data_IF_351685612432
#
_entry.id   IF_351685612432
#
_cell.length_a   1.000
_cell.length_b   1.000
_cell.length_c   1.000
_cell.angle_alpha   90.00
_cell.angle_beta   90.00
_cell.angle_gamma   90.00
#
_symmetry.space_group_name_H-M   'P 1'
#
loop_
_entity.id
_entity.type
_entity.pdbx_description
1 polymer ?
#
# COMPACT_ATOMS: atom_id res chain seq x y z
N UNK A 1 33.49 -3.75 -21.54
CA UNK A 1 32.12 -2.79 -22.13
C UNK A 1 31.53 -2.80 -21.41
N UNK A 2 30.87 -1.67 -20.74
CA UNK A 2 30.19 -1.29 -19.69
C UNK A 2 28.55 -1.15 -20.73
N UNK A 3 27.65 -2.05 -20.55
CA UNK A 3 26.50 -2.37 -21.21
C UNK A 3 25.68 -2.12 -19.97
N UNK A 4 25.26 -0.97 -20.00
CA UNK A 4 24.32 -0.15 -19.10
C UNK A 4 23.10 -1.06 -19.98
N UNK A 5 22.13 -1.53 -19.31
CA UNK A 5 20.91 -1.90 -19.85
C UNK A 5 19.96 -0.56 -19.98
N UNK A 6 18.96 -0.68 -21.00
CA UNK A 6 18.01 0.71 -21.27
C UNK A 6 17.02 -0.11 -20.24
N UNK A 7 16.22 0.88 -19.26
CA UNK A 7 15.42 1.09 -18.07
C UNK A 7 14.45 0.36 -19.15
N UNK A 8 13.28 -0.40 -18.35
CA UNK A 8 11.88 -1.01 -18.68
C UNK A 8 11.05 -0.13 -18.76
N UNK A 9 10.39 -0.07 -20.06
CA UNK A 9 9.64 1.13 -20.12
C UNK A 9 8.47 1.66 -18.97
N UNK A 10 8.52 2.16 -18.34
CA UNK A 10 8.27 3.30 -17.25
C UNK A 10 6.61 3.47 -17.83
N UNK A 11 5.83 3.58 -16.71
CA UNK A 11 4.19 4.50 -16.73
C UNK A 11 4.39 5.70 -17.19
N UNK A 12 5.71 6.15 -17.66
CA UNK A 12 5.08 7.34 -18.42
C UNK A 12 5.27 7.64 -19.61
N UNK A 13 5.74 5.76 -20.86
CA UNK A 13 5.02 5.93 -21.80
C UNK A 13 3.46 6.29 -21.78
N UNK A 14 3.16 6.80 -20.89
CA UNK A 14 1.22 6.90 -20.80
C UNK A 14 1.39 8.26 -21.14
N UNK A 15 2.28 9.51 -20.85
CA UNK A 15 2.34 10.99 -20.80
C UNK A 15 1.45 11.34 -19.41
N UNK A 16 0.96 10.30 -18.67
CA UNK A 16 0.42 10.81 -17.07
C UNK A 16 1.63 10.57 -16.09
N UNK A 17 2.31 12.05 -15.32
CA UNK A 17 2.86 11.79 -14.15
C UNK A 17 1.52 11.69 -12.98
N UNK A 18 0.84 10.95 -13.55
CA UNK A 18 -0.76 10.49 -12.69
C UNK A 18 -0.46 9.03 -12.39
N UNK A 19 -1.28 8.84 -10.94
CA UNK A 19 -1.87 7.25 -10.97
C UNK A 19 -2.29 6.45 -12.03
N UNK A 20 -2.22 5.63 -12.30
CA UNK A 20 -2.90 4.24 -13.23
C UNK A 20 -4.09 4.09 -12.76
N UNK A 21 -4.83 4.09 -11.79
CA UNK A 21 -5.82 3.57 -11.65
C UNK A 21 -6.83 4.44 -12.04
N UNK A 22 -8.14 4.01 -12.74
CA UNK A 22 -9.13 4.60 -12.92
C UNK A 22 -9.95 5.47 -11.33
N UNK A 23 -10.05 6.69 -11.93
CA UNK A 23 -10.62 7.74 -10.75
C UNK A 23 -11.35 7.24 -10.15
N UNK A 24 -11.39 6.79 -8.85
CA UNK A 24 -12.63 5.84 -7.56
C UNK A 24 -14.23 6.62 -8.09
N UNK A 25 -14.49 8.11 -8.35
CA UNK A 25 -15.70 8.27 -9.01
C UNK A 25 -16.23 7.17 -9.95
N UNK A 26 -15.15 7.36 -11.15
CA UNK A 26 -15.65 6.46 -12.47
C UNK A 26 -15.82 5.42 -12.51
N UNK A 27 -14.55 4.30 -11.40
CA UNK A 27 -14.61 2.94 -11.27
C UNK A 27 -15.98 2.60 -10.35
N UNK A 28 -16.86 3.22 -9.67
CA UNK A 28 -17.97 3.30 -9.04
C UNK A 28 -18.89 3.48 -9.95
N UNK A 29 -18.76 4.31 -10.93
CA UNK A 29 -20.26 4.63 -12.13
C UNK A 29 -20.03 2.94 -12.95
N UNK A 30 -18.72 2.68 -13.42
CA UNK A 30 -18.43 1.75 -14.31
C UNK A 30 -19.07 0.15 -13.43
N UNK A 31 -18.97 -0.28 -12.11
CA UNK A 31 -18.98 -0.80 -11.08
C UNK A 31 -20.27 -1.29 -10.59
N UNK A 32 -21.22 -0.16 -11.43
CA UNK A 32 -23.13 -0.42 -11.21
C UNK A 32 -23.39 -1.25 -11.88
N UNK A 33 -22.94 -1.30 -12.92
CA UNK A 33 -23.52 -2.82 -13.32
C UNK A 33 -23.21 -4.47 -12.62
N UNK A 34 -22.58 -4.11 -11.85
CA UNK A 34 -22.30 -5.55 -11.17
C UNK A 34 -23.34 -5.39 -9.61
N UNK A 35 -24.05 -4.46 -9.53
CA UNK A 35 -25.39 -4.25 -8.82
C UNK A 35 -26.50 -4.62 -9.86
N UNK A 36 -27.53 -5.43 -9.04
CA UNK A 36 -28.49 -5.73 -9.77
C UNK A 36 -29.42 -4.59 -9.88
N UNK A 37 -30.17 -4.36 -10.91
CA UNK A 37 -31.36 -3.22 -10.51
C UNK A 37 -32.39 -3.55 -9.73
N UNK A 38 -32.71 -2.67 -8.77
CA UNK A 38 -34.02 -2.41 -8.02
C UNK A 38 -35.01 -3.13 -8.88
N UNK A 39 -36.04 -3.69 -9.02
CA UNK A 39 -37.19 -3.58 -9.35
C UNK A 39 -37.87 -4.60 -8.72
N UNK A 40 -38.10 -3.69 -7.75
CA UNK A 40 -39.38 -3.41 -6.79
C UNK A 40 -39.51 -2.84 -5.43
N UNK A 41 -40.39 -1.65 -5.66
CA UNK A 41 -40.25 -0.92 -4.59
C UNK A 41 -40.94 -1.56 -2.98
N UNK A 42 -39.94 -1.58 -2.42
CA UNK A 42 -40.67 -1.80 -0.88
C UNK A 42 -39.20 -1.51 -0.30
N UNK A 43 -39.25 -0.13 0.73
CA UNK A 43 -37.90 0.24 1.06
C UNK A 43 -37.50 -0.90 2.45
N UNK A 44 -36.18 -1.23 2.69
CA UNK A 44 -34.97 -1.52 3.45
C UNK A 44 -34.03 -2.04 3.27
N UNK A 45 -33.03 -1.10 3.39
CA UNK A 45 -31.66 -1.14 3.43
C UNK A 45 -31.01 -2.51 4.01
N UNK A 46 -31.60 -3.93 3.30
CA UNK A 46 -30.77 -4.93 4.54
C UNK A 46 -29.78 -5.72 2.90
N UNK A 47 -28.62 -5.95 3.18
CA UNK A 47 -27.60 -6.74 2.57
C UNK A 47 -27.67 -7.58 1.45
N UNK A 48 -26.86 -6.63 0.47
CA UNK A 48 -27.60 -7.04 -0.96
C UNK A 48 -25.99 -7.61 -1.94
N UNK A 49 -26.26 -8.91 -1.65
CA UNK A 49 -25.77 -9.84 -2.66
C UNK A 49 -26.33 -11.01 -2.51
N UNK A 50 -27.95 -10.83 -3.53
CA UNK A 50 -28.78 -12.21 -3.10
C UNK A 50 -28.51 -12.74 -4.49
N UNK A 51 -28.33 -14.19 -4.65
CA UNK A 51 -28.80 -15.08 -5.47
C UNK A 51 -27.73 -15.80 -6.63
N UNK A 52 -26.19 -16.17 -5.59
CA UNK A 52 -25.64 -17.44 -6.08
C UNK A 52 -26.07 -18.17 -5.11
N UNK A 53 -27.15 -19.26 -4.94
CA UNK A 53 -26.84 -19.82 -3.44
C UNK A 53 -27.59 -19.33 -2.34
N UNK A 54 -27.98 -20.34 -1.89
CA UNK A 54 -28.65 -20.33 -0.52
C UNK A 54 -27.43 -19.21 0.34
N UNK A 55 -28.03 -18.40 1.06
CA UNK A 55 -27.65 -17.37 1.88
C UNK A 55 -26.65 -18.15 3.04
N UNK A 56 -25.92 -18.44 3.18
CA UNK A 56 -24.54 -19.47 3.83
C UNK A 56 -24.50 -17.99 5.45
N UNK A 57 -24.66 -18.70 6.38
CA UNK A 57 -24.84 -17.84 7.44
C UNK A 57 -22.98 -17.45 7.47
N UNK A 58 -23.08 -15.69 7.90
CA UNK A 58 -20.97 -15.81 8.15
C UNK A 58 -21.19 -14.29 7.45
N UNK A 59 -19.83 -13.51 7.74
CA UNK A 59 -19.80 -11.91 7.99
C UNK A 59 -19.80 -12.31 5.58
N UNK A 60 -20.06 -11.49 4.92
CA UNK A 60 -19.96 -11.15 3.49
C UNK A 60 -19.26 -9.72 3.47
N UNK A 61 -18.32 -9.94 2.35
CA UNK A 61 -17.90 -8.44 1.27
C UNK A 61 -17.51 -8.55 0.31
N UNK A 62 -18.49 -7.60 -0.25
CA UNK A 62 -18.39 -7.67 -1.56
C UNK A 62 -17.50 -7.01 -2.20
N UNK A 63 -18.04 -5.99 -3.27
CA UNK A 63 -17.42 -5.11 -3.67
C UNK A 63 -17.07 -3.63 -3.25
N UNK A 64 -15.96 -3.20 -3.22
CA UNK A 64 -15.87 -1.87 -2.20
C UNK A 64 -14.77 -1.80 -1.29
N UNK A 65 -14.19 -2.33 -0.70
CA UNK A 65 -12.92 -3.14 0.34
C UNK A 65 -11.89 -3.64 -0.27
N UNK A 66 -10.45 -3.85 0.19
CA UNK A 66 -9.30 -4.10 -0.17
C UNK A 66 -9.78 -6.20 -0.63
N UNK A 67 -10.41 -6.59 -0.07
CA UNK A 67 -10.82 -7.86 -0.60
C UNK A 67 -11.98 -8.13 -0.31
N UNK A 68 -12.68 -9.29 -1.12
CA UNK A 68 -14.01 -9.79 -0.77
C UNK A 68 -14.11 -11.33 0.13
N UNK A 69 -15.02 -11.08 0.92
CA UNK A 69 -15.41 -12.31 1.76
C UNK A 69 -16.61 -13.17 1.74
N UNK A 70 -16.31 -14.36 1.53
CA UNK A 70 -17.31 -15.16 0.64
C UNK A 70 -17.44 -16.67 1.47
N UNK A 71 -18.78 -16.33 2.32
CA UNK A 71 -18.89 -17.48 2.87
C UNK A 71 -18.84 -19.14 2.54
N UNK A 72 -18.30 -20.22 2.35
CA UNK A 72 -18.34 -21.10 1.99
C UNK A 72 -19.35 -21.99 2.13
N UNK A 73 -19.71 -23.61 1.61
CA UNK A 73 -20.72 -24.63 1.82
C UNK A 73 -19.81 -25.34 2.98
N UNK A 74 -18.72 -25.02 3.16
CA UNK A 74 -18.15 -26.28 3.37
C UNK A 74 -18.14 -25.05 5.66
N UNK A 75 -18.22 -26.07 6.58
CA UNK A 75 -17.96 -25.44 8.22
C UNK A 75 -17.17 -24.21 8.37
N UNK A 76 -18.08 -23.33 8.18
CA UNK A 76 -18.19 -22.06 8.73
C UNK A 76 -17.18 -21.05 7.89
N UNK A 77 -16.00 -21.60 6.93
CA UNK A 77 -15.02 -21.46 6.22
C UNK A 77 -15.44 -20.15 5.38
N UNK A 78 -14.64 -18.92 5.09
CA UNK A 78 -14.72 -18.04 4.29
C UNK A 78 -13.63 -18.20 3.09
N UNK A 79 -14.23 -17.61 2.06
CA UNK A 79 -12.90 -17.39 0.92
C UNK A 79 -12.75 -16.30 1.14
N UNK A 80 -11.06 -15.37 1.25
CA UNK A 80 -11.18 -14.30 0.98
C UNK A 80 -9.69 -14.05 0.14
N UNK A 81 -10.54 -13.17 -1.16
CA UNK A 81 -9.52 -13.47 -2.07
C UNK A 81 -9.50 -11.40 -2.58
N UNK A 82 -8.21 -11.48 -2.67
CA UNK A 82 -7.87 -10.43 -3.51
C UNK A 82 -7.02 -10.12 -5.23
N UNK A 83 -7.46 -9.04 -5.99
CA UNK A 83 -6.54 -9.43 -6.98
C UNK A 83 -5.76 -7.54 -7.15
N UNK A 84 -4.41 -7.40 -7.72
CA UNK A 84 -4.07 -5.95 -7.92
C UNK A 84 -3.04 -6.61 -9.04
N UNK A 85 -3.10 -5.08 -9.74
CA UNK A 85 -1.83 -5.45 -11.04
C UNK A 85 -1.62 -3.46 -11.03
N UNK A 86 -0.23 -3.29 -11.59
CA UNK A 86 0.23 -2.30 -11.88
C UNK A 86 1.64 -2.28 -12.75
N UNK A 87 2.31 -1.15 -13.08
CA UNK A 87 2.84 -1.00 -14.17
C UNK A 87 4.27 -0.88 -13.43
N UNK A 88 5.27 -1.27 -14.12
CA UNK A 88 6.81 -0.73 -13.72
C UNK A 88 7.08 0.56 -13.84
N UNK A 89 7.58 0.46 -12.06
CA UNK A 89 7.52 1.79 -11.90
C UNK A 89 9.01 2.53 -10.94
N UNK A 90 9.62 1.02 -10.42
CA UNK A 90 11.41 0.95 -9.98
C UNK A 90 12.17 0.32 -11.42
N UNK A 91 13.14 0.48 -11.62
CA UNK A 91 14.10 0.29 -12.74
C UNK A 91 14.48 -1.14 -12.72
N UNK A 92 14.64 -2.01 -10.90
CA UNK A 92 15.35 -2.67 -10.63
C UNK A 92 14.33 -3.95 -10.63
N UNK A 93 14.23 -4.65 -12.38
CA UNK A 93 13.31 -6.06 -12.38
C UNK A 93 13.63 -6.83 -11.31
N UNK A 94 13.92 -7.31 -10.31
CA UNK A 94 14.16 -8.38 -8.80
C UNK A 94 13.22 -7.17 -7.90
N UNK A 95 13.42 -6.52 -7.46
CA UNK A 95 12.39 -5.40 -6.44
C UNK A 95 11.45 -4.82 -6.96
N UNK A 96 10.86 -4.48 -8.37
CA UNK A 96 10.07 -4.82 -8.95
C UNK A 96 8.67 -6.12 -8.59
N UNK A 97 9.42 -7.22 -8.75
CA UNK A 97 8.57 -8.27 -8.85
C UNK A 97 8.59 -7.90 -7.17
N UNK A 98 9.27 -8.06 -6.35
CA UNK A 98 8.59 -7.95 -4.99
C UNK A 98 7.92 -7.13 -4.24
N UNK A 99 7.74 -5.83 -4.86
CA UNK A 99 6.69 -5.17 -4.76
C UNK A 99 5.48 -4.92 -5.05
N UNK A 100 5.18 -5.80 -6.53
CA UNK A 100 4.45 -6.36 -7.15
C UNK A 100 3.42 -7.44 -6.50
N UNK A 101 4.37 -8.53 -6.11
CA UNK A 101 4.12 -9.43 -4.89
C UNK A 101 4.07 -8.88 -3.23
N UNK A 102 4.12 -8.24 -2.85
CA UNK A 102 4.19 -7.30 -1.74
C UNK A 102 2.66 -6.85 -1.90
N UNK A 103 2.47 -5.66 -2.83
CA UNK A 103 0.93 -5.12 -3.18
C UNK A 103 -0.21 -6.01 -2.97
N UNK A 104 -0.21 -7.09 -3.98
CA UNK A 104 -1.07 -8.11 -3.80
C UNK A 104 -1.30 -8.58 -2.83
N UNK A 105 -0.31 -8.94 -1.85
CA UNK A 105 -0.79 -9.49 -0.37
C UNK A 105 -1.03 -8.84 0.41
N UNK A 106 -1.11 -7.19 -0.04
CA UNK A 106 -1.08 -6.30 1.20
C UNK A 106 -2.86 -5.98 1.42
N UNK A 107 -3.58 -6.63 0.66
CA UNK A 107 -5.03 -6.19 0.79
C UNK A 107 -5.43 -7.70 1.76
N UNK A 108 -4.92 -8.79 1.69
CA UNK A 108 -4.98 -10.22 2.27
C UNK A 108 -4.89 -9.32 4.28
N UNK A 109 -3.14 -8.99 4.13
CA UNK A 109 -2.91 -8.11 4.98
C UNK A 109 -3.84 -6.65 5.94
N UNK A 110 -4.75 -6.05 4.87
CA UNK A 110 -5.81 -5.31 5.51
C UNK A 110 -7.15 -5.93 6.07
N UNK A 111 -7.61 -6.84 5.80
CA UNK A 111 -7.99 -7.84 6.69
C UNK A 111 -7.55 -8.50 7.73
N UNK A 112 -6.41 -8.32 8.53
CA UNK A 112 -5.35 -9.15 9.28
C UNK A 112 -5.28 -10.52 9.10
N UNK A 113 -5.35 -10.85 8.04
CA UNK A 113 -4.95 -12.03 7.51
C UNK A 113 -3.49 -12.17 7.55
N UNK A 114 -2.83 -13.49 8.25
CA UNK A 114 -1.30 -13.46 8.18
C UNK A 114 -0.66 -14.60 6.97
N UNK A 115 -2.15 -15.38 6.36
CA UNK A 115 -1.61 -16.33 6.21
C UNK A 115 -1.96 -16.17 4.46
N UNK A 116 -1.35 -17.09 3.72
CA UNK A 116 -2.10 -17.00 2.04
C UNK A 116 -1.64 -18.14 1.38
N UNK A 117 -3.04 -19.33 1.21
CA UNK A 117 -3.01 -20.14 0.53
C UNK A 117 -2.52 -20.23 -0.57
N UNK A 118 -2.66 -19.09 -1.36
CA UNK A 118 -2.57 -19.86 -3.29
C UNK A 118 -2.06 -18.31 -3.60
N UNK A 119 -1.00 -17.76 -4.48
CA UNK A 119 -0.94 -17.02 -5.18
C UNK A 119 -1.04 -17.13 -6.60
N UNK A 120 -1.30 -16.31 -7.84
CA UNK A 120 -1.59 -16.70 -9.14
C UNK A 120 -1.23 -15.18 -9.55
N UNK A 121 0.29 -15.30 -10.38
CA UNK A 121 0.57 -14.30 -11.18
C UNK A 121 0.15 -13.72 -12.22
N UNK A 122 -0.30 -12.07 -12.39
CA UNK A 122 -0.50 -11.63 -13.83
C UNK A 122 0.67 -11.15 -14.48
N UNK A 123 1.23 -11.47 -15.53
CA UNK A 123 2.24 -10.94 -16.10
C UNK A 123 1.92 -10.78 -17.88
N UNK A 124 2.34 -9.20 -18.17
CA UNK A 124 2.35 -8.95 -19.95
C UNK A 124 3.75 -8.78 -19.80
N UNK A 125 4.48 -9.28 -20.87
CA UNK A 125 5.75 -8.78 -22.03
C UNK A 125 5.26 -7.36 -22.32
N UNK A 126 6.31 -6.44 -22.87
CA UNK A 126 6.21 -5.48 -24.01
C UNK A 126 5.60 -6.04 -25.16
N UNK A 127 5.41 -5.56 -26.21
CA UNK A 127 6.00 -5.87 -27.29
C UNK A 127 7.13 -5.28 -27.81
N UNK A 128 7.42 -3.86 -27.60
CA UNK A 128 8.84 -2.74 -27.60
C UNK A 128 9.74 -3.71 -26.87
N UNK A 129 10.06 -4.99 -26.06
CA UNK A 129 11.05 -5.68 -25.67
C UNK A 129 11.46 -6.40 -26.53
N UNK A 130 13.03 -6.63 -26.57
CA UNK A 130 12.96 -7.55 -27.48
C UNK A 130 13.50 -8.80 -27.12
N UNK A 131 13.47 -9.98 -27.79
CA UNK A 131 13.96 -11.37 -27.22
C UNK A 131 14.93 -11.49 -25.92
N UNK A 132 16.20 -10.91 -26.37
CA UNK A 132 17.72 -10.87 -25.07
C UNK A 132 17.18 -10.07 -23.84
N UNK A 133 16.42 -9.13 -24.26
CA UNK A 133 15.82 -8.17 -22.85
C UNK A 133 14.56 -8.99 -22.06
N UNK A 134 13.90 -9.56 -22.98
CA UNK A 134 12.67 -10.39 -22.24
C UNK A 134 13.34 -11.44 -21.34
N UNK A 135 14.24 -12.15 -22.01
CA UNK A 135 15.12 -13.50 -21.67
C UNK A 135 16.00 -12.68 -20.36
N UNK A 136 16.08 -11.95 -20.05
CA UNK A 136 17.12 -11.47 -19.03
C UNK A 136 16.10 -10.86 -18.01
N UNK A 137 15.18 -10.03 -18.05
CA UNK A 137 14.50 -9.11 -17.80
C UNK A 137 13.08 -9.81 -16.47
N UNK A 138 12.65 -10.37 -17.42
CA UNK A 138 11.10 -11.45 -17.35
C UNK A 138 11.68 -12.26 -16.10
N UNK A 139 12.72 -13.16 -16.07
CA UNK A 139 12.78 -13.96 -14.94
C UNK A 139 13.51 -13.57 -13.56
N UNK A 140 14.33 -12.42 -13.49
CA UNK A 140 14.55 -11.48 -12.46
C UNK A 140 13.56 -11.06 -11.96
N UNK A 141 12.32 -10.20 -12.39
CA UNK A 141 11.40 -10.03 -11.90
C UNK A 141 10.11 -11.32 -11.49
N UNK A 142 10.09 -12.35 -11.88
CA UNK A 142 9.48 -13.16 -11.43
C UNK A 142 10.23 -14.19 -10.60
N UNK A 143 11.32 -13.90 -10.55
CA UNK A 143 12.64 -14.51 -8.82
C UNK A 143 11.96 -13.55 -7.90
N UNK A 144 11.82 -11.72 -7.98
CA UNK A 144 11.25 -11.15 -7.09
C UNK A 144 10.32 -11.59 -6.86
N UNK A 145 9.29 -11.77 -7.39
CA UNK A 145 7.54 -12.14 -6.97
C UNK A 145 8.19 -13.05 -6.34
N UNK A 146 8.36 -14.56 -6.85
CA UNK A 146 8.74 -15.27 -5.97
C UNK A 146 8.83 -15.47 -4.23
N UNK A 147 10.50 -14.78 -4.34
CA UNK A 147 10.72 -14.55 -2.81
C UNK A 147 10.15 -13.86 -2.07
N UNK A 148 9.05 -12.92 -2.62
CA UNK A 148 8.40 -12.33 -1.78
C UNK A 148 6.99 -13.29 -1.02
N UNK A 149 6.45 -14.20 -2.42
CA UNK A 149 5.40 -15.22 -1.93
C UNK A 149 6.46 -16.06 -1.33
N UNK A 150 7.45 -16.28 -0.97
CA UNK A 150 8.25 -17.30 -0.50
C UNK A 150 8.27 -17.21 1.12
N UNK A 151 8.58 -15.20 1.27
CA UNK A 151 8.71 -14.54 2.48
C UNK A 151 7.34 -14.53 3.17
N UNK A 152 6.37 -14.34 2.56
CA UNK A 152 4.96 -14.08 2.74
C UNK A 152 4.00 -15.63 3.53
N UNK A 153 5.14 -16.95 3.59
CA UNK A 153 4.70 -18.12 3.77
C UNK A 153 3.74 -18.99 2.43
N UNK A 154 4.00 -18.18 1.37
CA UNK A 154 2.84 -18.66 0.05
C UNK A 154 3.88 -18.84 -1.15
N UNK A 155 3.25 -19.91 -1.94
CA UNK A 155 3.86 -20.11 -3.35
C UNK A 155 2.95 -19.74 -4.50
N UNK A 156 3.37 -19.32 -5.79
CA UNK A 156 3.10 -18.58 -6.76
C UNK A 156 2.40 -20.48 -7.79
N UNK A 157 1.42 -20.90 -7.82
CA UNK A 157 0.52 -22.18 -8.06
C UNK A 157 0.73 -22.29 -9.79
N UNK A 158 0.31 -20.79 -10.34
CA UNK A 158 -0.19 -20.81 -11.74
C UNK A 158 -0.38 -19.00 -11.97
N UNK A 159 -0.99 -18.65 -13.03
CA UNK A 159 -1.11 -17.08 -13.46
C UNK A 159 -1.25 -17.09 -15.16
N UNK A 160 -1.30 -16.36 -15.32
CA UNK A 160 -1.40 -15.91 -17.20
C UNK A 160 -0.23 -15.22 -17.79
N UNK A 161 0.58 -15.04 -18.55
CA UNK A 161 1.32 -14.24 -19.18
C UNK A 161 1.05 -14.00 -20.66
N UNK A 162 0.98 -13.12 -20.96
CA UNK A 162 0.36 -12.63 -22.42
C UNK A 162 1.56 -10.93 -22.77
N UNK A 163 1.30 -10.79 -24.19
CA UNK A 163 2.08 -9.99 -24.85
C UNK A 163 0.79 -8.68 -24.79
N UNK A 164 1.95 -7.33 -24.66
CA UNK A 164 0.79 -6.41 -24.25
C UNK A 164 1.64 -5.19 -24.70
N UNK A 165 1.23 -3.88 -24.63
CA UNK A 165 2.22 -2.73 -25.21
C UNK A 165 2.95 -2.51 -24.07
N UNK A 166 2.39 -2.85 -22.56
CA UNK A 166 3.21 -2.28 -21.97
C UNK A 166 3.40 -3.75 -20.68
N UNK A 167 4.51 -3.65 -20.10
CA UNK A 167 4.72 -4.93 -19.01
C UNK A 167 3.79 -4.34 -17.82
N UNK A 168 3.12 -5.42 -17.34
CA UNK A 168 1.74 -5.48 -16.45
C UNK A 168 2.64 -6.60 -15.35
N UNK A 169 2.22 -6.14 -14.26
CA UNK A 169 2.76 -7.20 -13.07
C UNK A 169 1.88 -7.24 -12.02
N UNK A 170 1.36 -8.32 -11.32
CA UNK A 170 0.30 -8.47 -10.14
C UNK A 170 0.19 -9.93 -9.92
N UNK A 171 -1.40 -10.00 -9.65
CA UNK A 171 -1.47 -11.28 -8.99
C UNK A 171 -3.17 -11.40 -8.79
N UNK A 172 -3.08 -12.81 -7.84
CA UNK A 172 -4.18 -12.67 -7.11
C UNK A 172 -3.76 -12.97 -5.68
N UNK A 173 -4.31 -13.06 -4.84
CA UNK A 173 -4.12 -13.79 -3.25
C UNK A 173 -4.98 -14.27 -2.99
N UNK A 174 -5.10 -15.61 -2.09
CA UNK A 174 -6.59 -16.53 -1.68
C UNK A 174 -5.92 -17.00 -0.81
N UNK A 175 -7.14 -16.92 0.37
CA UNK A 175 -7.05 -18.20 1.25
C UNK A 175 -8.34 -18.21 1.90
N UNK A 176 -8.37 -19.78 2.59
CA UNK A 176 -10.06 -19.81 3.16
C UNK A 176 -9.97 -20.17 4.72
N UNK A 177 -10.17 -19.40 5.41
CA UNK A 177 -9.73 -18.78 6.73
C UNK A 177 -11.15 -19.15 7.62
N UNK A 178 -11.07 -19.11 9.40
CA UNK A 178 -11.85 -18.99 9.61
C UNK A 178 -12.47 -17.68 10.43
N UNK A 179 -13.66 -17.15 11.06
CA UNK A 179 -13.91 -15.99 11.05
C UNK A 179 -13.32 -15.10 12.08
N UNK A 180 -12.45 -15.93 13.47
CA UNK A 180 -11.37 -15.14 14.06
C UNK A 180 -10.08 -15.22 13.39
N UNK A 181 -9.90 -15.29 12.11
CA UNK A 181 -8.85 -15.30 11.35
C UNK A 181 -8.54 -13.83 10.95
N UNK A 182 -9.32 -13.52 10.56
CA UNK A 182 -9.67 -12.25 9.57
C UNK A 182 -10.34 -11.21 10.53
N UNK A 183 -10.46 -9.95 10.24
CA UNK A 183 -11.12 -8.53 11.15
C UNK A 183 -12.10 -8.08 9.60
N UNK A 184 -13.04 -7.77 10.22
CA UNK A 184 -13.29 -6.92 8.98
C UNK A 184 -13.44 -5.30 9.11
N UNK A 185 -13.42 -4.92 8.33
CA UNK A 185 -12.65 -3.79 8.20
C UNK A 185 -13.99 -2.87 8.27
N UNK A 186 -14.86 -2.83 9.31
CA UNK A 186 -16.11 -1.77 9.63
C UNK A 186 -16.98 -1.30 11.43
N UNK A 187 -15.78 -1.72 11.89
CA UNK A 187 -15.49 -1.59 13.33
C UNK A 187 -15.64 -0.62 14.26
N UNK A 188 -14.48 0.44 13.97
CA UNK A 188 -14.38 1.41 14.28
C UNK A 188 -14.96 2.18 15.32
N UNK A 189 -14.91 2.99 16.46
CA UNK A 189 -15.45 3.25 17.26
C UNK A 189 -14.99 4.86 17.52
N UNK A 190 -15.95 5.80 18.01
CA UNK A 190 -15.06 7.32 18.61
C UNK A 190 -14.48 6.92 19.86
N UNK A 191 -13.53 7.56 19.42
CA UNK A 191 -12.38 7.80 20.52
C UNK A 191 -11.07 6.30 20.16
N UNK A 192 -10.85 5.86 19.26
CA UNK A 192 -10.44 5.06 18.61
C UNK A 192 -8.84 5.91 18.14
N UNK A 193 -7.69 5.20 17.46
CA UNK A 193 -6.94 6.19 16.77
C UNK A 193 -6.80 5.30 15.55
N UNK A 194 -5.92 6.68 14.71
CA UNK A 194 -5.61 6.21 13.47
C UNK A 194 -3.79 5.70 12.86
N UNK A 195 -3.59 4.74 13.16
CA UNK A 195 -2.03 4.33 12.63
C UNK A 195 -1.98 3.99 11.37
N UNK A 196 -0.81 4.42 11.23
CA UNK A 196 -0.22 4.10 9.83
C UNK A 196 1.22 3.32 9.96
N UNK A 197 1.13 2.03 8.98
CA UNK A 197 2.75 1.42 8.94
C UNK A 197 3.66 1.43 8.02
N UNK A 198 3.44 2.63 7.29
CA UNK A 198 4.32 2.86 5.97
C UNK A 198 4.81 4.59 5.73
N UNK A 199 5.61 5.22 5.59
CA UNK A 199 5.49 6.45 5.12
C UNK A 199 5.03 6.71 3.66
N UNK A 200 4.50 8.26 3.47
CA UNK A 200 3.73 8.17 1.98
C UNK A 200 5.13 8.94 1.50
N UNK A 201 4.65 8.98 0.00
CA UNK A 201 5.51 10.20 -0.47
C UNK A 201 6.37 9.07 -1.72
N UNK A 202 5.82 7.81 -1.41
CA UNK A 202 6.46 6.84 -3.12
C UNK A 202 6.05 7.14 -4.11
N UNK A 203 5.21 7.95 -4.24
CA UNK A 203 5.06 8.06 -6.10
C UNK A 203 6.11 9.53 -5.84
N UNK A 204 5.93 10.73 -5.17
CA UNK A 204 6.82 11.52 -5.09
C UNK A 204 8.43 10.94 -5.34
N UNK A 205 8.89 9.96 -4.55
CA UNK A 205 10.25 9.64 -4.62
C UNK A 205 10.64 9.06 -6.03
N UNK A 206 10.07 8.06 -6.54
CA UNK A 206 9.77 7.69 -7.87
C UNK A 206 10.00 8.50 -8.78
N UNK A 207 8.91 9.50 -9.03
CA UNK A 207 9.08 10.34 -10.28
C UNK A 207 10.11 11.39 -10.15
N UNK A 208 10.36 11.57 -8.62
CA UNK A 208 12.11 12.38 -8.39
C UNK A 208 13.28 11.63 -9.41
N UNK A 209 13.27 10.69 -8.82
CA UNK A 209 14.48 9.53 -9.18
C UNK A 209 14.50 9.29 -10.68
N UNK A 210 13.02 9.53 -11.85
CA UNK A 210 13.48 9.59 -12.91
C UNK A 210 13.88 10.60 -13.79
N UNK A 211 12.83 11.90 -12.77
CA UNK A 211 13.45 13.05 -12.84
C UNK A 211 15.28 13.68 -13.25
N UNK A 212 15.92 12.76 -12.14
CA UNK A 212 17.15 12.48 -12.54
C UNK A 212 17.74 12.88 -13.87
N UNK A 213 17.48 12.25 -15.17
CA UNK A 213 17.78 11.68 -16.67
C UNK A 213 17.08 12.91 -17.34
N UNK A 214 16.03 14.19 -16.47
CA UNK A 214 15.82 14.85 -17.48
C UNK A 214 15.53 15.91 -17.07
N UNK A 215 16.36 16.99 -17.84
CA UNK A 215 17.12 18.37 -17.38
C UNK A 215 15.89 19.31 -17.00
N UNK A 216 14.76 18.86 -17.81
CA UNK A 216 13.89 20.21 -17.88
C UNK A 216 12.96 20.00 -16.30
N UNK A 217 12.24 18.41 -15.89
CA UNK A 217 11.57 18.02 -14.65
C UNK A 217 12.78 18.22 -13.66
N UNK A 218 14.00 18.02 -13.52
CA UNK A 218 15.07 17.76 -12.78
C UNK A 218 15.07 19.76 -12.05
N UNK A 219 15.25 20.37 -13.38
CA UNK A 219 15.17 22.07 -13.10
C UNK A 219 14.40 22.62 -12.12
N UNK A 220 12.58 21.78 -12.09
CA UNK A 220 11.80 21.99 -11.22
C UNK A 220 12.33 22.24 -9.66
N UNK A 221 13.24 20.61 -9.67
CA UNK A 221 13.28 20.25 -8.06
C UNK A 221 14.82 20.32 -7.70
N UNK A 222 15.85 20.71 -8.22
CA UNK A 222 17.31 20.45 -8.15
C UNK A 222 17.13 21.89 -6.90
N UNK A 223 16.16 22.69 -6.68
CA UNK A 223 17.02 24.03 -5.90
C UNK A 223 16.33 23.65 -4.28
N UNK A 224 15.31 22.48 -4.46
CA UNK A 224 15.19 21.93 -2.88
C UNK A 224 15.60 20.69 -2.72
N UNK A 225 16.40 19.94 -3.52
CA UNK A 225 17.03 18.62 -3.30
C UNK A 225 18.33 18.46 -4.02
N UNK A 226 19.04 17.81 -3.43
CA UNK A 226 20.29 17.10 -4.37
C UNK A 226 19.86 15.89 -4.83
N UNK A 227 21.12 15.27 -5.77
CA UNK A 227 20.93 13.76 -6.73
C UNK A 227 21.42 13.10 -5.70
N UNK A 228 22.00 13.34 -4.06
CA UNK A 228 22.21 11.96 -3.46
C UNK A 228 20.62 11.68 -2.56
N UNK A 229 20.33 12.97 -2.35
CA UNK A 229 18.89 12.96 -1.38
C UNK A 229 17.59 12.35 -2.47
N UNK A 230 17.75 12.07 -3.35
CA UNK A 230 16.95 11.55 -4.44
C UNK A 230 16.81 10.27 -4.76
N UNK A 231 18.26 9.85 -4.60
CA UNK A 231 18.66 8.57 -4.49
C UNK A 231 18.06 7.85 -3.22
N UNK A 232 18.89 8.20 -2.17
CA UNK A 232 18.58 7.96 -0.96
C UNK A 232 16.75 7.99 -0.63
N UNK A 233 16.13 8.42 -0.88
CA UNK A 233 14.46 8.26 -0.99
C UNK A 233 13.89 7.50 -2.07
N UNK A 234 14.74 7.41 -3.24
CA UNK A 234 14.35 6.19 -4.14
C UNK A 234 14.30 4.85 -3.55
N UNK A 235 15.72 4.79 -3.10
CA UNK A 235 16.21 3.19 -2.23
C UNK A 235 15.35 3.11 -1.30
N UNK A 236 14.99 4.37 -0.15
CA UNK A 236 13.93 4.06 0.66
C UNK A 236 12.75 3.58 0.02
N UNK A 237 11.95 4.31 -0.56
CA UNK A 237 10.71 3.74 -1.19
C UNK A 237 10.76 2.74 -1.65
N UNK A 238 11.76 2.18 -2.65
CA UNK A 238 11.58 0.64 -2.85
C UNK A 238 11.83 -0.47 -1.45
N UNK A 239 12.18 0.24 -0.85
CA UNK A 239 12.24 -1.14 0.62
C UNK A 239 11.48 -1.35 0.65
N UNK A 240 10.54 0.12 1.19
CA UNK A 240 9.36 0.36 1.47
C UNK A 240 8.27 -0.43 0.94
N UNK A 241 7.81 -0.17 -0.42
CA UNK A 241 7.10 -0.83 -1.32
C UNK A 241 7.10 -2.99 -1.05
N UNK A 242 8.68 -2.67 -1.15
CA UNK A 242 9.00 -4.30 -1.04
C UNK A 242 8.48 -4.92 0.50
N UNK A 243 8.54 -3.93 1.42
CA UNK A 243 8.14 -5.08 2.70
C UNK A 243 6.70 -5.41 3.02
N UNK A 244 6.53 -6.54 3.12
CA UNK A 244 5.01 -7.37 3.57
C UNK A 244 4.62 -6.51 4.88
N UNK A 245 3.08 -6.72 4.87
CA UNK A 245 2.17 -5.87 5.94
C UNK A 245 1.96 -7.02 6.89
N UNK A 246 2.15 -8.20 6.41
CA UNK A 246 2.10 -9.50 7.36
C UNK A 246 2.30 -9.01 8.41
N UNK A 247 3.90 -8.35 9.21
CA UNK A 247 3.64 -8.22 10.58
C UNK A 247 3.03 -7.39 11.04
N UNK A 248 2.30 -6.43 10.45
CA UNK A 248 0.90 -5.38 10.51
C UNK A 248 0.00 -6.46 10.90
N UNK A 249 -0.57 -7.13 9.85
CA UNK A 249 -1.48 -8.04 10.28
C UNK A 249 -1.90 -8.93 11.26
N UNK A 250 -0.69 -9.50 12.00
CA UNK A 250 -0.52 -10.27 12.82
C UNK A 250 -0.34 -9.21 14.36
N UNK A 251 -0.02 -8.04 14.21
CA UNK A 251 -0.07 -7.16 15.46
C UNK A 251 -1.70 -6.59 15.71
N UNK A 252 -2.51 -6.41 14.12
CA UNK A 252 -3.53 -6.63 14.64
C UNK A 252 -4.57 -7.05 15.20
N UNK A 253 -4.50 -8.53 15.14
CA UNK A 253 -4.95 -9.56 16.35
C UNK A 253 -4.86 -9.04 17.83
N UNK A 254 -3.48 -9.15 17.75
CA UNK A 254 -2.92 -9.05 19.25
C UNK A 254 -3.23 -7.56 19.92
N UNK A 255 -3.64 -6.41 18.93
CA UNK A 255 -3.72 -5.43 19.67
C UNK A 255 -5.05 -4.59 19.42
N UNK A 256 -6.07 -5.78 19.22
CA UNK A 256 -7.58 -5.44 18.67
C UNK A 256 -7.68 -4.21 17.69
N UNK A 257 -7.46 -4.50 17.03
CA UNK A 257 -7.33 -3.72 15.53
C UNK A 257 -9.55 -3.89 15.48
N UNK A 258 -9.99 -2.53 15.38
CA UNK A 258 -11.49 -2.56 14.88
C UNK A 258 -11.54 -2.11 13.40
N UNK A 259 -10.61 -1.96 12.37
CA UNK A 259 -10.92 -2.00 11.00
C UNK A 259 -9.71 -1.21 10.43
N UNK A 260 -9.24 -1.88 9.56
CA UNK A 260 -8.07 -1.48 8.28
C UNK A 260 -8.43 -1.59 6.91
N UNK A 261 -7.82 -0.90 6.86
CA UNK A 261 -7.22 -0.94 5.04
C UNK A 261 -5.66 -0.85 4.40
N UNK A 262 -5.46 -1.10 3.55
CA UNK A 262 -4.30 -0.39 2.84
C UNK A 262 -4.03 1.07 2.25
N UNK A 263 -2.95 1.91 1.94
CA UNK A 263 -3.08 2.75 1.13
C UNK A 263 -2.05 2.47 0.35
N UNK A 264 -2.74 2.74 -1.08
CA UNK A 264 -2.23 2.64 -2.53
C UNK A 264 -2.59 3.32 -3.51
N UNK A 265 -3.09 3.01 -4.14
CA UNK A 265 -3.29 4.45 -5.80
C UNK A 265 -4.14 5.60 -5.70
N UNK A 266 -5.31 5.99 -4.62
CA UNK A 266 -5.76 6.31 -4.32
C UNK A 266 -5.17 7.82 -3.51
N UNK A 267 -4.05 7.36 -2.45
CA UNK A 267 -3.61 7.87 -1.59
C UNK A 267 -4.34 8.00 -0.40
N UNK A 268 -3.89 8.28 0.78
CA UNK A 268 -3.92 8.36 2.01
C UNK A 268 -5.57 9.13 2.64
N UNK A 269 -5.98 9.98 1.82
CA UNK A 269 -7.34 10.43 1.81
C UNK A 269 -8.36 9.40 1.69
N UNK A 270 -7.99 9.03 0.18
CA UNK A 270 -9.05 8.46 -0.74
C UNK A 270 -9.27 7.26 0.33
N UNK A 271 -8.02 6.41 0.73
CA UNK A 271 -8.25 5.04 0.80
C UNK A 271 -8.92 5.18 2.61
N UNK A 272 -8.74 6.29 3.58
CA UNK A 272 -9.62 6.74 4.86
C UNK A 272 -10.61 7.11 4.65
N UNK A 273 -11.17 7.81 3.66
CA UNK A 273 -12.92 7.64 3.34
C UNK A 273 -13.05 6.67 2.77
N UNK A 274 -12.77 5.80 1.90
CA UNK A 274 -13.16 4.47 1.92
C UNK A 274 -13.19 3.26 2.61
N UNK A 275 -12.53 3.38 3.79
CA UNK A 275 -12.58 2.78 5.03
C UNK A 275 -13.79 3.42 6.15
N UNK A 276 -13.70 4.82 6.08
CA UNK A 276 -14.43 5.86 6.92
C UNK A 276 -15.93 5.28 6.45
N UNK A 277 -16.59 5.36 5.30
CA UNK A 277 -17.41 5.19 4.85
C UNK A 277 -18.08 3.61 5.07
N UNK A 278 -17.44 2.60 4.97
CA UNK A 278 -17.20 1.42 5.35
C UNK A 278 -18.37 0.76 6.95
N UNK A 279 -18.00 1.94 7.94
CA UNK A 279 -17.99 1.68 9.44
C UNK A 279 -19.28 1.75 9.60
N UNK A 280 -19.86 0.78 10.86
CA UNK A 280 -21.23 0.42 11.11
C UNK A 280 -21.63 1.94 11.97
N UNK A 281 -20.26 1.98 12.62
CA UNK A 281 -20.68 2.80 13.58
C UNK A 281 -20.66 4.51 13.05
N UNK A 282 -21.27 5.88 13.50
CA UNK A 282 -21.52 6.78 13.25
C UNK A 282 -20.13 7.67 13.00
N UNK A 283 -19.32 7.08 12.66
CA UNK A 283 -17.73 8.11 13.06
C UNK A 283 -17.26 8.50 11.74
N UNK A 284 -16.16 9.53 11.83
CA UNK A 284 -15.43 10.18 11.33
C UNK A 284 -14.13 10.14 11.51
N UNK A 285 -13.23 10.02 10.29
CA UNK A 285 -11.44 10.19 10.60
C UNK A 285 -11.01 11.26 10.21
N UNK A 286 -10.24 11.74 11.46
CA UNK A 286 -9.63 13.05 10.98
C UNK A 286 -7.74 12.91 11.26
N UNK A 287 -7.30 13.05 10.40
CA UNK A 287 -5.71 12.69 10.10
C UNK A 287 -4.94 14.19 10.54
N UNK A 288 -4.25 14.49 11.60
CA UNK A 288 -3.57 15.21 11.88
C UNK A 288 -2.16 15.39 11.53
N UNK A 289 -1.76 14.11 11.29
CA UNK A 289 -0.14 13.90 11.27
C UNK A 289 0.07 13.10 9.95
N UNK A 290 1.00 13.32 8.87
CA UNK A 290 1.75 13.04 8.06
C UNK A 290 3.07 12.30 8.27
N UNK A 291 2.91 11.06 7.88
CA UNK A 291 4.78 10.62 8.27
C UNK A 291 5.07 10.49 6.82
N UNK A 292 5.49 11.21 6.45
CA UNK A 292 6.24 11.42 5.13
C UNK A 292 7.69 11.20 4.78
N UNK A 293 8.24 10.31 3.53
CA UNK A 293 9.43 10.02 3.26
C UNK A 293 10.42 11.47 3.09
N UNK A 294 11.58 11.94 3.76
CA UNK A 294 12.39 13.09 3.99
C UNK A 294 12.13 13.57 2.79
N UNK A 295 12.14 14.97 2.70
CA UNK A 295 12.18 15.76 1.25
C UNK A 295 11.34 15.71 0.38
N UNK A 296 10.35 14.57 0.79
CA UNK A 296 9.35 14.53 -0.52
C UNK A 296 7.85 15.82 -0.52
N UNK A 297 7.97 15.58 1.27
CA UNK A 297 6.89 16.96 1.09
C UNK A 297 7.66 18.47 0.22
N UNK A 298 8.99 18.51 0.48
CA UNK A 298 9.26 19.92 -0.14
C UNK A 298 9.37 19.46 -1.53
N UNK A 299 9.68 18.32 -2.11
CA UNK A 299 9.58 18.16 -3.41
C UNK A 299 8.16 18.61 -3.71
N UNK A 300 6.97 17.49 -3.47
CA UNK A 300 5.50 17.85 -3.84
C UNK A 300 5.10 19.17 -4.01
N UNK A 301 5.68 20.18 -3.01
CA UNK A 301 5.35 21.91 -2.95
C UNK A 301 6.29 22.07 -3.95
N UNK A 302 7.14 22.18 -4.41
CA UNK A 302 7.96 23.23 -5.33
C UNK A 302 7.18 22.62 -6.92
N UNK A 303 6.56 21.11 -6.80
CA UNK A 303 5.67 20.67 -8.23
C UNK A 303 4.17 21.83 -7.89
N UNK A 304 4.15 21.96 -6.81
CA UNK A 304 2.49 22.24 -7.08
C UNK A 304 1.61 21.92 -6.60
N UNK A 305 0.39 21.46 -7.58
CA UNK A 305 -0.69 20.11 -7.22
C UNK A 305 -0.47 19.33 -7.97
N UNK A 306 0.78 18.84 -8.64
CA UNK A 306 0.97 18.16 -9.38
C UNK A 306 0.93 16.30 -8.74
N UNK A 307 1.08 16.40 -7.29
CA UNK A 307 1.68 15.30 -6.55
C UNK A 307 0.56 14.94 -5.40
N UNK A 308 -0.11 16.37 -5.07
CA UNK A 308 -1.21 16.44 -3.97
C UNK A 308 -0.72 15.67 -2.89
N UNK A 309 0.51 15.56 -2.53
CA UNK A 309 1.28 14.91 -1.36
C UNK A 309 0.45 14.94 0.21
N UNK A 310 0.17 16.71 0.34
CA UNK A 310 0.09 16.56 1.90
C UNK A 310 -1.33 17.21 1.89
N UNK A 311 -2.33 17.27 0.47
CA UNK A 311 -3.61 16.99 0.71
C UNK A 311 -3.83 15.50 0.53
N UNK A 312 -3.14 14.62 0.47
CA UNK A 312 -3.58 13.07 0.74
C UNK A 312 -3.96 12.06 -0.44
N UNK A 313 -3.71 12.71 -1.85
CA UNK A 313 -4.46 12.46 -2.63
C UNK A 313 -2.99 12.12 -3.64
N UNK A 314 -2.03 12.18 -3.37
CA UNK A 314 -0.65 11.76 -3.77
C UNK A 314 -1.11 9.75 -3.99
N UNK A 315 -0.43 9.00 -4.81
CA UNK A 315 -0.74 7.82 -5.35
C UNK A 315 0.21 7.16 -4.21
N UNK A 316 0.01 6.14 -4.07
CA UNK A 316 1.25 5.13 -3.17
C UNK A 316 0.86 3.87 -4.11
N UNK A 317 2.51 2.99 -3.75
CA UNK A 317 1.96 1.92 -4.33
C UNK A 317 2.42 0.98 -3.35
N UNK A 318 2.01 -0.36 -3.01
CA UNK A 318 2.24 -0.96 -2.24
C UNK A 318 2.23 -0.03 -0.36
N UNK A 319 1.59 0.16 -0.18
CA UNK A 319 2.05 1.59 1.53
C UNK A 319 1.98 0.73 2.24
N UNK A 320 1.40 0.74 3.52
CA UNK A 320 1.22 0.76 4.74
C UNK A 320 -0.21 0.77 5.05
N UNK A 321 -0.50 -0.52 5.96
CA UNK A 321 -1.98 -0.25 6.54
C UNK A 321 -2.48 1.24 7.58
N UNK A 322 -3.67 1.42 7.00
CA UNK A 322 -4.11 2.44 8.05
C UNK A 322 -5.24 1.57 8.67
N UNK A 323 -4.82 1.63 10.47
CA UNK A 323 -5.64 0.96 11.29
C UNK A 323 -6.09 1.65 12.50
N UNK A 324 -7.16 1.50 12.68
CA UNK A 324 -8.30 1.85 13.82
C UNK A 324 -7.91 1.04 14.65
N UNK A 325 -7.03 1.55 16.13
CA UNK A 325 -6.77 1.22 17.13
C UNK A 325 -7.03 1.56 18.12
N UNK A 326 -7.90 0.92 19.27
CA UNK A 326 -8.00 1.31 21.10
C UNK A 326 -6.92 2.38 21.40
N UNK A 327 -7.04 3.63 22.03
CA UNK A 327 -6.32 4.37 22.17
C UNK A 327 -4.87 4.16 22.93
N UNK A 328 -5.62 3.13 24.31
CA UNK A 328 -4.41 2.16 25.13
C UNK A 328 -3.61 1.22 24.49
N UNK A 329 -4.08 0.91 23.05
CA UNK A 329 -2.69 -0.49 22.60
C UNK A 329 -2.20 0.16 21.64
N UNK A 330 -2.49 1.32 20.44
CA UNK A 330 -1.84 2.31 19.32
C UNK A 330 -0.46 2.30 20.11
N UNK A 331 -0.07 2.71 20.96
CA UNK A 331 1.49 3.09 21.53
C UNK A 331 2.30 1.68 21.23
N UNK A 332 1.61 0.83 22.29
CA UNK A 332 2.25 -0.68 22.27
C UNK A 332 2.04 -1.17 20.80
N UNK A 333 1.22 -1.04 19.81
CA UNK A 333 1.56 -1.80 18.56
C UNK A 333 2.80 -0.90 17.62
N UNK A 334 2.80 0.28 17.78
CA UNK A 334 3.57 1.19 17.05
C UNK A 334 5.06 0.64 17.88
N UNK A 335 5.35 0.27 19.12
CA UNK A 335 6.66 -0.30 19.59
C UNK A 335 7.06 -1.62 19.21
N UNK A 336 5.71 -2.18 19.18
CA UNK A 336 6.50 -3.78 18.97
C UNK A 336 6.61 -3.46 17.26
N UNK A 337 5.92 -3.01 16.50
CA UNK A 337 6.06 -2.88 14.98
C UNK A 337 7.55 -1.53 14.63
N UNK A 338 8.08 -0.90 15.76
CA UNK A 338 9.72 -0.72 15.59
C UNK A 338 10.37 -1.77 16.05
N UNK A 339 10.33 -2.34 17.14
CA UNK A 339 10.91 -3.18 17.45
C UNK A 339 11.31 -4.56 16.12
N UNK A 340 10.50 -5.06 15.66
CA UNK A 340 10.40 -6.11 14.40
C UNK A 340 11.09 -5.56 13.68
N UNK A 341 11.36 -3.87 13.23
CA UNK A 341 11.71 -3.23 11.94
C UNK A 341 13.31 -3.34 12.08
N UNK A 342 14.31 -3.64 13.72
CA UNK A 342 15.21 -2.97 14.05
C UNK A 342 15.74 -4.69 14.28
N UNK A 343 15.65 -5.63 14.26
CA UNK A 343 16.35 -7.22 14.55
C UNK A 343 17.43 -6.87 13.48
N UNK A 344 18.49 -7.79 13.92
CA UNK A 344 19.29 -7.97 12.61
C UNK A 344 19.11 -8.81 11.16
N UNK A 345 18.89 -8.50 10.50
CA UNK A 345 17.69 -8.81 8.58
C UNK A 345 16.51 -7.72 8.73
N UNK A 346 16.61 -6.15 9.41
CA UNK A 346 15.19 -6.21 9.11
C UNK A 346 15.12 -5.25 8.16
N UNK A 347 14.05 -6.41 7.43
CA UNK A 347 13.19 -5.92 6.16
C UNK A 347 11.76 -4.90 6.65
N UNK A 348 11.88 -4.45 7.76
CA UNK A 348 10.92 -3.61 8.33
C UNK A 348 10.86 -2.18 7.47
N UNK A 349 9.47 -1.75 6.97
CA UNK A 349 9.50 -0.19 6.44
C UNK A 349 10.27 0.71 7.52
N UNK A 350 11.01 1.66 6.91
CA UNK A 350 11.34 2.69 7.78
C UNK A 350 10.56 3.09 8.65
N UNK A 351 11.09 3.42 10.19
CA UNK A 351 10.40 4.41 10.82
C UNK A 351 9.49 3.73 11.69
N UNK A 352 9.12 2.62 11.50
CA UNK A 352 7.89 2.05 12.45
C UNK A 352 6.60 2.13 12.04
N UNK A 353 5.31 2.51 13.23
CA UNK A 353 4.46 2.75 12.65
C UNK A 353 3.95 4.22 13.52
N UNK A 354 2.85 5.07 12.61
CA UNK A 354 2.67 6.34 13.55
C UNK A 354 1.28 6.84 13.79
N UNK A 355 1.24 7.16 14.79
CA UNK A 355 -0.62 7.28 15.21
C UNK A 355 -0.78 8.35 14.22
N UNK A 356 -1.28 8.78 13.52
CA UNK A 356 -1.58 9.85 12.73
C UNK A 356 -3.25 10.86 12.71
N UNK A 357 -4.00 10.23 13.38
CA UNK A 357 -4.94 10.82 13.48
C UNK A 357 -5.74 10.16 14.75
N UNK A 358 -7.52 10.30 14.17
CA UNK A 358 -8.46 9.98 15.93
C UNK A 358 -9.94 9.41 15.17
N UNK A 359 -10.15 8.63 15.83
CA UNK A 359 -11.80 8.23 14.85
C UNK A 359 -13.12 9.11 15.99
N UNK A 360 -13.30 10.05 15.30
CA UNK A 360 -14.65 11.14 16.24
C UNK A 360 -16.01 10.20 15.69
N UNK A 361 -16.79 11.09 16.55
CA UNK A 361 -18.16 10.73 16.10
C UNK A 361 -18.69 11.24 14.92
N UNK A 362 -19.27 11.15 13.65
CA UNK A 362 -19.28 11.62 12.47
C UNK A 362 -19.92 10.71 11.49
N UNK A 363 -19.75 11.15 9.71
CA UNK A 363 -20.74 10.95 9.07
C UNK A 363 -20.04 10.06 8.14
N UNK A 364 -19.32 9.29 8.83
CA UNK A 364 -18.66 8.47 7.46
C UNK A 364 -17.33 8.92 6.43
N UNK A 365 -16.95 9.71 6.75
CA UNK A 365 -16.11 10.00 6.05
C UNK A 365 -14.51 10.96 6.79
N UNK A 366 -13.70 10.72 5.48
CA UNK A 366 -12.45 11.33 6.43
C UNK A 366 -12.07 12.51 6.07
N UNK A 367 -11.42 13.32 6.82
CA UNK A 367 -10.53 14.54 6.37
C UNK A 367 -9.15 14.94 6.90
N UNK A 368 -8.37 15.06 6.19
CA UNK A 368 -7.07 15.82 6.88
C UNK A 368 -7.14 17.51 6.93
N UNK A 369 -6.58 18.05 8.02
CA UNK A 369 -6.92 18.89 8.60
C UNK A 369 -5.82 19.90 7.63
N UNK A 370 -6.70 21.15 8.17
CA UNK A 370 -6.26 22.57 7.31
C UNK A 370 -4.47 22.39 7.03
N UNK A 371 -3.91 22.39 8.50
CA UNK A 371 -2.35 22.11 8.39
C UNK A 371 -1.90 20.94 9.29
N UNK A 372 -1.52 20.18 8.34
CA UNK A 372 -1.20 18.59 8.86
C UNK A 372 0.28 18.71 9.28
N UNK A 373 0.17 18.01 10.69
CA UNK A 373 1.76 18.07 10.91
C UNK A 373 2.72 17.21 10.25
N UNK A 374 3.70 17.54 9.27
CA UNK A 374 4.69 16.62 8.19
C UNK A 374 5.83 16.10 9.22
N UNK A 375 5.55 14.77 9.71
CA UNK A 375 6.25 14.34 10.33
C UNK A 375 8.00 13.13 9.30
N UNK A 376 8.80 13.88 9.04
CA UNK A 376 9.77 13.33 7.91
C UNK A 376 10.30 12.33 8.35
N UNK A 377 10.14 11.06 7.76
CA UNK A 377 10.68 10.31 7.62
C UNK A 377 12.18 9.74 7.11
N UNK A 378 13.46 10.08 7.88
CA UNK A 378 14.71 10.05 7.07
C UNK A 378 14.67 8.17 6.83
N UNK A 379 15.84 7.87 5.72
CA UNK A 379 16.34 6.86 5.29
C UNK A 379 16.92 5.72 6.26
N UNK A 380 16.49 4.55 6.27
CA UNK A 380 17.36 3.64 6.99
C UNK A 380 18.58 3.57 7.08
N UNK A 381 19.29 3.78 8.27
CA UNK A 381 20.68 4.21 8.27
C UNK A 381 21.02 5.18 8.58
N UNK A 382 20.56 6.46 8.52
CA UNK A 382 20.55 8.26 8.51
C UNK A 382 21.14 8.40 9.84
N UNK A 383 20.15 7.19 10.45
CA UNK A 383 20.40 7.76 12.56
C UNK A 383 20.87 7.63 12.96
N UNK A 384 22.14 6.43 12.69
CA UNK A 384 23.56 5.68 13.10
C UNK A 384 24.63 6.78 12.99
N UNK A 385 24.25 7.98 12.17
CA UNK A 385 25.31 8.73 11.95
C UNK A 385 25.11 9.72 13.16
N UNK A 386 24.13 10.54 13.79
CA UNK A 386 23.96 10.91 14.17
C UNK A 386 24.15 11.11 16.05
N UNK A 387 24.54 9.37 16.40
CA UNK A 387 24.88 8.78 17.50
C UNK A 387 26.43 8.93 18.09
N UNK A 388 26.89 9.02 17.02
CA UNK A 388 28.74 8.46 17.46
C UNK A 388 29.53 10.07 17.46
N UNK A 389 28.87 10.94 16.91
CA UNK A 389 29.33 12.61 17.45
C UNK A 389 29.19 13.20 18.44
N UNK A 390 28.55 12.30 19.40
CA UNK A 390 28.22 12.94 20.96
C UNK A 390 29.70 12.16 22.36
N UNK A 391 30.32 11.35 21.54
CA UNK A 391 31.20 10.70 22.59
C UNK A 391 32.71 10.74 22.33
N UNK A 392 33.19 11.95 22.00
CA UNK A 392 34.24 11.99 21.71
C UNK A 392 34.55 13.98 23.13
N UNK A 393 34.75 13.63 24.42
CA UNK A 393 35.39 14.58 25.25
C UNK A 393 36.58 14.25 25.31
N UNK A 394 37.29 15.09 25.21
CA UNK A 394 38.61 15.23 25.00
C UNK A 394 39.47 15.22 26.62
N UNK A 395 39.60 14.23 27.25
CA UNK A 395 40.44 14.39 28.50
C UNK A 395 42.13 15.20 28.20
N UNK A 396 41.99 16.89 28.79
CA UNK A 396 43.41 17.59 29.06
C UNK A 396 43.63 17.17 30.37
N UNK A 397 44.60 16.86 30.84
CA UNK A 397 45.71 16.94 31.71
C UNK A 397 45.18 15.85 33.22
#
# INVERSE_FOLDING_TARGET
MSGTTPPPPSAEALGTEACCKVPQEALLKLLAGLEKDQADGTGKAEDQASDFGQQLPGPRLGVGMDCCVIPLRHGGLSLVQTTDFFYPLVEDPYMMGRIACANVLSDLYAMGITECDNMLMLLSVSQKMNEKDRERVMPIMIQGFRDAAEEGGTSVTGGQTVINPWIIVGGVASVVCQPNEFIMPDGAVPGDVLVLTKPLGTQVAVNAHQWLDQPERWNKIKLVVNKEEVKEAYQEAMFSMATLNRTAAGLMHKFQAHAATDVTGYGLLGHANNLAAQQRNEVAFVIHNLPILAKMAAISKACGNLFNLVQGTSAETSGGLLVCLPREQAAKFCSEMKSQSSGAGGQGAPGGAWIIGIVEKGDRRARIIDKPRIIEVPPRGSQAATQENHSSSPNLS
#
